data_IF_910432276152
#
_entry.id   IF_910432276152
#
_cell.length_a   1.000
_cell.length_b   1.000
_cell.length_c   1.000
_cell.angle_alpha   90.00
_cell.angle_beta   90.00
_cell.angle_gamma   90.00
#
_symmetry.space_group_name_H-M   'P 1'
#
loop_
_entity.id
_entity.type
_entity.pdbx_description
1 polymer ?
#
# COMPACT_ATOMS: atom_id res chain seq x y z
N UNK A 1 4.02 -4.21 4.03
CA UNK A 1 3.48 -5.55 4.44
C UNK A 1 3.43 -5.12 6.33
N UNK A 2 2.70 -5.74 6.35
CA UNK A 2 2.32 -6.23 8.11
C UNK A 2 3.45 -7.01 8.16
N UNK A 3 3.73 -7.06 9.73
CA UNK A 3 4.74 -7.90 10.25
C UNK A 3 4.39 -9.47 10.85
N UNK A 4 4.54 -10.71 10.43
CA UNK A 4 3.85 -11.51 10.28
C UNK A 4 2.63 -12.20 9.50
N UNK A 5 1.94 -10.89 8.38
CA UNK A 5 0.76 -10.86 7.74
C UNK A 5 -0.33 -10.35 8.58
N UNK A 6 -0.35 -9.89 9.88
CA UNK A 6 -1.27 -9.30 11.09
C UNK A 6 -2.36 -8.79 9.91
N UNK A 7 -3.74 -8.78 10.15
CA UNK A 7 -4.26 -8.07 9.34
C UNK A 7 -5.65 -7.19 9.92
N UNK A 8 -4.77 -5.80 9.96
CA UNK A 8 -5.26 -4.68 10.88
C UNK A 8 -5.39 -3.54 9.85
N UNK A 9 -4.84 -3.74 8.61
CA UNK A 9 -4.29 -2.54 7.83
C UNK A 9 -6.24 -1.87 7.73
N UNK A 10 -7.02 -2.56 7.27
CA UNK A 10 -8.53 -2.35 7.09
C UNK A 10 -9.17 -1.90 8.22
N UNK A 11 -8.61 -1.86 9.57
CA UNK A 11 -9.11 -1.73 10.88
C UNK A 11 -9.33 0.25 11.06
N UNK A 12 -10.35 0.91 11.05
CA UNK A 12 -10.78 2.46 11.31
C UNK A 12 -9.45 3.08 11.68
N UNK A 13 -8.91 2.55 13.29
CA UNK A 13 -7.99 3.78 13.42
C UNK A 13 -6.86 3.36 12.88
N UNK A 14 -6.21 2.64 12.23
CA UNK A 14 -5.41 2.37 11.09
C UNK A 14 -5.31 3.25 9.78
N UNK A 15 -6.69 3.13 9.56
CA UNK A 15 -7.33 3.58 8.26
C UNK A 15 -6.78 5.39 8.41
N UNK A 16 -7.15 5.93 9.49
CA UNK A 16 -7.25 7.23 10.49
C UNK A 16 -5.76 7.57 10.45
N UNK A 17 -4.88 6.43 10.93
CA UNK A 17 -3.59 6.67 11.22
C UNK A 17 -2.59 7.14 10.06
N UNK A 18 -2.99 5.88 8.76
CA UNK A 18 -2.40 5.56 7.88
C UNK A 18 -2.98 7.50 7.17
N UNK A 19 -3.51 8.01 7.09
CA UNK A 19 -4.51 8.80 5.89
C UNK A 19 -3.72 9.88 7.27
N UNK A 20 -4.02 10.35 7.90
CA UNK A 20 -3.30 11.35 9.05
C UNK A 20 -1.57 11.44 8.10
N UNK A 21 -0.86 10.21 9.09
CA UNK A 21 0.18 10.04 8.24
C UNK A 21 0.87 10.59 6.89
N UNK A 22 0.22 10.00 5.90
CA UNK A 22 -0.05 10.43 4.54
C UNK A 22 -0.01 12.00 4.14
N UNK A 23 -1.13 12.46 5.06
CA UNK A 23 -1.27 13.66 4.93
C UNK A 23 0.12 15.02 5.14
N UNK A 24 0.10 14.59 6.66
CA UNK A 24 1.52 15.42 7.21
C UNK A 24 2.57 14.86 6.66
N UNK A 25 3.28 14.04 6.27
CA UNK A 25 4.41 13.64 5.52
C UNK A 25 4.57 14.20 4.10
N UNK A 26 3.31 14.49 3.28
CA UNK A 26 3.10 15.50 1.98
C UNK A 26 3.37 16.48 2.83
N UNK A 27 3.18 17.25 3.31
CA UNK A 27 3.53 18.89 4.12
C UNK A 27 4.77 18.98 3.84
N UNK A 28 5.72 18.42 4.80
CA UNK A 28 7.10 18.14 4.83
C UNK A 28 7.97 18.02 3.37
N UNK A 29 7.23 16.47 2.68
CA UNK A 29 7.58 16.13 1.67
C UNK A 29 7.31 15.55 0.90
N UNK A 30 6.66 16.61 -0.36
CA UNK A 30 5.66 16.37 -1.70
C UNK A 30 5.54 15.13 -2.22
N UNK A 31 4.62 14.36 -2.33
CA UNK A 31 4.89 13.15 -3.33
C UNK A 31 3.05 13.32 -3.90
N UNK A 32 3.31 12.71 -5.02
CA UNK A 32 1.36 12.54 -5.72
C UNK A 32 1.65 10.66 -5.64
N UNK A 33 -0.35 10.45 -4.70
CA UNK A 33 -0.27 9.06 -4.96
C UNK A 33 -0.93 8.70 -6.46
N UNK A 34 -0.88 8.63 -7.36
CA UNK A 34 -0.42 7.71 -8.65
C UNK A 34 -1.70 6.89 -8.04
N UNK A 35 -1.45 5.47 -7.73
CA UNK A 35 -3.04 4.58 -7.66
C UNK A 35 -2.16 3.80 -5.94
N UNK A 36 -3.29 4.03 -5.34
CA UNK A 36 -3.33 2.96 -3.62
C UNK A 36 -4.13 1.96 -3.76
N UNK A 37 -4.16 0.79 -3.27
CA UNK A 37 -4.72 -0.29 -2.79
C UNK A 37 -4.01 -0.27 -1.22
N UNK A 38 -5.40 -0.73 -0.24
CA UNK A 38 -5.11 -1.21 0.84
C UNK A 38 -5.61 -2.64 0.95
N UNK A 39 -4.83 -3.49 1.56
CA UNK A 39 -5.11 -5.38 1.62
C UNK A 39 -5.20 -4.76 3.14
N UNK A 40 -5.97 -6.32 3.93
CA UNK A 40 -5.86 -6.33 5.42
C UNK A 40 -4.40 -6.32 5.71
N UNK A 41 -3.43 -7.25 5.24
CA UNK A 41 -1.82 -6.96 5.56
C UNK A 41 -0.90 -6.59 5.24
N UNK A 42 -1.20 -5.84 3.77
CA UNK A 42 -0.15 -5.11 2.90
C UNK A 42 -1.02 -4.00 2.43
N UNK A 43 -0.45 -3.05 1.25
CA UNK A 43 -0.49 -2.37 0.31
C UNK A 43 0.25 -2.01 -0.91
N UNK A 44 -0.50 -1.86 -2.10
CA UNK A 44 0.62 -1.26 -3.13
C UNK A 44 0.14 0.18 -3.34
N UNK A 45 1.08 0.44 -4.26
CA UNK A 45 1.26 2.28 -4.33
C UNK A 45 1.82 2.91 -5.36
N UNK A 46 1.29 3.49 -6.30
CA UNK A 46 2.19 4.25 -7.41
C UNK A 46 2.51 5.79 -6.64
N UNK A 47 3.72 5.90 -6.79
CA UNK A 47 4.10 7.44 -6.04
C UNK A 47 4.97 8.17 -6.89
N UNK A 48 4.23 9.40 -7.51
CA UNK A 48 4.96 10.37 -8.13
C UNK A 48 5.68 11.08 -7.41
N UNK A 49 7.12 11.24 -7.41
CA UNK A 49 8.08 12.31 -6.51
C UNK A 49 8.44 13.89 -7.09
N UNK A 50 8.50 14.51 -6.47
CA UNK A 50 9.01 15.81 -7.55
C UNK A 50 10.27 15.60 -7.95
N UNK A 51 10.55 16.34 -9.28
CA UNK A 51 11.69 16.48 -10.01
C UNK A 51 13.22 16.57 -9.01
N UNK A 52 13.92 15.26 -9.38
CA UNK A 52 15.58 15.23 -8.75
C UNK A 52 15.05 14.80 -6.91
N UNK A 53 13.88 14.16 -6.97
CA UNK A 53 13.77 13.76 -5.42
C UNK A 53 13.48 12.23 -5.60
N UNK A 54 14.42 11.26 -5.19
CA UNK A 54 14.53 9.79 -4.80
C UNK A 54 13.77 9.10 -3.98
N UNK A 55 13.80 10.34 -2.76
CA UNK A 55 13.69 9.91 -1.30
C UNK A 55 12.32 9.04 -0.77
N UNK A 56 11.63 8.10 -1.49
CA UNK A 56 10.59 8.03 -1.28
C UNK A 56 10.77 6.53 0.05
N UNK A 57 11.93 6.44 -0.04
CA UNK A 57 12.30 5.56 1.26
C UNK A 57 12.02 6.48 2.87
N UNK A 58 12.31 7.47 2.64
CA UNK A 58 12.05 8.53 3.75
C UNK A 58 10.80 8.46 4.32
N UNK A 59 10.07 8.88 3.11
CA UNK A 59 8.68 8.95 3.25
C UNK A 59 7.98 7.88 3.63
N UNK A 60 7.83 6.82 3.24
CA UNK A 60 7.81 5.46 3.84
C UNK A 60 8.02 5.28 5.37
N UNK A 61 8.71 5.75 5.81
CA UNK A 61 9.68 5.54 7.03
C UNK A 61 9.13 6.32 7.49
N UNK A 62 8.26 7.76 7.48
CA UNK A 62 7.90 8.48 8.50
C UNK A 62 6.55 8.07 8.22
N UNK A 63 5.80 7.50 7.18
CA UNK A 63 4.61 7.28 7.56
C UNK A 63 4.28 5.58 8.11
N UNK A 64 5.20 4.86 8.31
CA UNK A 64 4.93 3.71 8.98
C UNK A 64 5.17 4.28 10.55
N UNK A 65 6.35 5.12 10.74
CA UNK A 65 6.18 5.25 12.33
C UNK A 65 5.32 6.43 12.89
N UNK A 66 4.76 6.82 11.69
CA UNK A 66 3.15 7.81 12.58
C UNK A 66 2.29 6.97 12.99
N UNK A 67 2.21 5.90 12.00
CA UNK A 67 1.18 4.81 12.24
C UNK A 67 1.57 3.97 13.25
N UNK A 68 2.87 3.66 13.84
CA UNK A 68 3.33 2.65 14.58
C UNK A 68 3.34 3.73 16.15
N UNK A 69 3.27 4.97 16.02
CA UNK A 69 3.51 5.44 17.15
C UNK A 69 1.75 5.52 17.49
N UNK A 70 0.76 5.88 16.38
CA UNK A 70 -1.09 5.62 16.91
C UNK A 70 -1.29 5.08 17.10
N UNK A 71 -1.23 3.52 16.54
CA UNK A 71 -1.99 2.69 16.86
C UNK A 71 -0.76 1.51 17.78
N UNK A 72 0.79 1.81 18.34
CA UNK A 72 1.57 1.32 18.54
C UNK A 72 1.22 0.51 19.93
N UNK A 73 0.57 0.35 21.08
CA UNK A 73 -0.51 0.19 22.18
C UNK A 73 -1.50 -0.92 21.91
N UNK A 74 -2.07 -0.86 21.05
CA UNK A 74 -2.72 -1.95 20.27
C UNK A 74 -2.51 -2.83 19.31
N UNK A 75 -1.00 -2.43 18.81
CA UNK A 75 -0.96 -3.67 17.62
C UNK A 75 0.80 -4.28 17.83
N UNK A 76 1.54 -3.51 18.89
CA UNK A 76 2.77 -4.23 19.27
C UNK A 76 2.46 -5.66 19.99
N UNK A 77 3.12 -6.63 19.67
CA UNK A 77 3.15 -7.90 20.09
C UNK A 77 4.21 -7.60 20.95
N UNK A 78 4.80 -8.02 22.49
CA UNK A 78 6.02 -7.87 23.16
C UNK A 78 6.94 -8.92 23.11
N UNK A 79 5.76 -10.56 22.92
CA UNK A 79 6.04 -11.68 22.66
C UNK A 79 6.89 -11.80 21.37
N UNK A 80 6.50 -11.24 19.90
CA UNK A 80 7.03 -11.38 18.94
C UNK A 80 8.52 -10.36 19.29
N UNK A 81 8.67 -9.63 20.05
CA UNK A 81 10.46 -8.73 20.06
C UNK A 81 11.40 -8.93 20.20
N UNK A 82 12.70 -9.30 19.59
CA UNK A 82 13.35 -9.69 19.04
C UNK A 82 14.90 -9.11 19.80
N UNK A 83 15.87 -9.51 19.94
CA UNK A 83 17.11 -9.02 20.36
C UNK A 83 17.51 -7.94 19.16
N UNK A 84 17.44 -7.98 18.06
CA UNK A 84 17.74 -7.37 16.59
C UNK A 84 16.80 -6.26 16.59
N UNK A 85 15.31 -6.74 17.14
CA UNK A 85 14.33 -5.49 16.52
C UNK A 85 14.83 -4.75 18.15
N UNK A 86 14.77 -5.08 19.41
CA UNK A 86 15.05 -4.29 20.10
C UNK A 86 16.15 -2.99 19.98
N UNK A 87 17.33 -3.76 19.40
CA UNK A 87 18.77 -3.35 19.09
C UNK A 87 18.71 -1.81 17.71
N UNK A 88 17.38 -2.46 17.06
CA UNK A 88 17.16 -1.28 15.82
C UNK A 88 16.19 -0.50 15.79
N UNK A 89 15.51 -0.42 17.86
CA UNK A 89 14.35 0.07 18.36
C UNK A 89 13.20 -0.18 16.87
N UNK A 90 12.65 -1.28 16.45
CA UNK A 90 12.13 -1.81 15.76
C UNK A 90 10.61 -1.50 16.32
N UNK A 91 9.28 -2.02 15.69
CA UNK A 91 8.07 -2.20 16.65
C UNK A 91 7.96 -3.65 15.39
N UNK A 92 6.97 -4.22 16.18
CA UNK A 92 6.60 -5.84 15.66
C UNK A 92 5.02 -5.16 14.57
N UNK A 93 5.13 -4.14 14.27
CA UNK A 93 4.27 -3.71 13.29
C UNK A 93 4.19 -3.87 11.96
N UNK A 94 5.37 -3.44 11.34
CA UNK A 94 6.10 -3.74 10.35
C UNK A 94 6.76 -4.08 9.54
N UNK A 95 6.95 -5.11 8.41
CA UNK A 95 8.09 -5.78 8.01
C UNK A 95 8.81 -5.32 7.83
N UNK A 96 10.32 -5.23 7.79
CA UNK A 96 11.52 -4.56 8.04
C UNK A 96 11.69 -3.78 6.31
N UNK A 97 11.72 -5.03 5.28
CA UNK A 97 11.61 -4.47 3.95
C UNK A 97 10.43 -4.67 3.26
N UNK A 98 10.15 -3.51 2.08
CA UNK A 98 9.48 -3.35 0.90
C UNK A 98 10.02 -4.23 -0.05
N UNK A 99 8.87 -4.05 -1.19
CA UNK A 99 9.22 -3.94 -2.76
C UNK A 99 9.26 -2.46 -3.10
N UNK A 100 9.94 -2.40 -4.22
CA UNK A 100 10.27 -1.21 -5.04
C UNK A 100 10.54 -1.61 -5.93
N UNK A 101 9.87 -0.85 -7.67
CA UNK A 101 9.90 -0.72 -8.70
C UNK A 101 10.05 0.36 -9.32
N UNK A 102 10.89 0.83 -10.11
CA UNK A 102 10.52 2.38 -10.78
C UNK A 102 10.17 2.16 -12.14
N UNK A 103 8.56 2.11 -12.32
CA UNK A 103 8.28 2.99 -13.41
C UNK A 103 9.33 2.79 -14.53
N UNK A 104 8.90 2.88 -15.65
CA UNK A 104 10.31 3.28 -17.14
C UNK A 104 9.41 4.09 -18.02
N UNK A 105 8.20 3.74 -18.16
CA UNK A 105 7.66 3.97 -19.30
C UNK A 105 5.74 3.77 -18.97
N UNK A 106 5.13 3.94 -20.04
CA UNK A 106 3.52 4.48 -19.65
C UNK A 106 2.70 2.94 -20.11
N UNK A 107 3.56 2.00 -20.73
CA UNK A 107 3.10 0.12 -20.68
C UNK A 107 3.57 -0.45 -19.37
N UNK A 108 4.65 -0.25 -18.55
CA UNK A 108 5.15 -0.22 -17.36
C UNK A 108 3.82 0.38 -16.54
N UNK A 109 3.67 1.39 -16.64
CA UNK A 109 2.86 1.91 -15.79
C UNK A 109 1.33 1.86 -15.58
N UNK A 110 1.12 1.56 -16.89
CA UNK A 110 -0.59 0.81 -16.84
C UNK A 110 -0.43 -0.66 -16.40
N UNK A 111 0.57 -1.98 -16.88
CA UNK A 111 0.75 -2.99 -16.33
C UNK A 111 0.64 -2.61 -14.61
N UNK A 112 1.59 -1.78 -14.27
CA UNK A 112 1.27 -1.60 -12.56
C UNK A 112 -0.16 -1.06 -12.07
N UNK A 113 -1.04 -0.07 -12.78
CA UNK A 113 -1.98 -0.12 -12.37
C UNK A 113 -3.29 -0.70 -12.52
N UNK A 114 -3.24 -1.93 -13.03
CA UNK A 114 -3.78 -2.56 -13.52
C UNK A 114 -3.82 -3.79 -12.36
N UNK A 115 -2.23 -4.29 -11.99
CA UNK A 115 -1.72 -5.20 -11.07
C UNK A 115 -2.52 -4.75 -9.61
N UNK A 116 -1.78 -3.77 -9.34
CA UNK A 116 -2.67 -2.80 -8.10
C UNK A 116 -4.13 -2.99 -7.73
N UNK A 117 -5.04 -2.54 -8.83
CA UNK A 117 -6.33 -2.55 -8.90
C UNK A 117 -7.26 -4.09 -8.94
N UNK A 118 -6.46 -5.03 -9.19
CA UNK A 118 -6.50 -5.98 -9.33
C UNK A 118 -6.28 -6.86 -8.24
N UNK A 119 -5.70 -6.81 -6.98
CA UNK A 119 -5.22 -7.24 -5.88
C UNK A 119 -6.45 -7.96 -5.26
N UNK A 120 -7.24 -7.18 -5.07
CA UNK A 120 -8.09 -7.74 -4.06
C UNK A 120 -8.75 -8.93 -4.51
N UNK A 121 -9.03 -9.17 -6.10
CA UNK A 121 -9.60 -10.20 -6.71
C UNK A 121 -8.65 -11.10 -6.71
N UNK A 122 -7.54 -10.97 -6.42
CA UNK A 122 -6.14 -12.14 -6.74
C UNK A 122 -5.98 -13.03 -5.36
N UNK A 123 -6.40 -11.86 -4.00
CA UNK A 123 -6.33 -12.44 -2.83
C UNK A 123 -7.77 -12.62 -2.14
N UNK A 124 -8.62 -12.44 -3.49
CA UNK A 124 -9.97 -13.29 -2.86
C UNK A 124 -10.72 -12.88 -1.77
N UNK A 125 -10.30 -11.30 -1.58
CA UNK A 125 -11.59 -10.11 -0.72
C UNK A 125 -12.87 -9.98 -1.19
N UNK A 126 -12.45 -10.44 -2.53
CA UNK A 126 -14.30 -9.86 -2.98
C UNK A 126 -14.01 -10.52 -4.51
N UNK A 127 -15.08 -10.42 -5.04
CA UNK A 127 -15.22 -11.42 -6.52
C UNK A 127 -15.66 -9.98 -7.65
N UNK A 128 -15.51 -8.96 -7.63
CA UNK A 128 -15.30 -8.14 -8.31
C UNK A 128 -14.53 -6.76 -7.35
N UNK A 129 -13.42 -6.25 -8.49
CA UNK A 129 -12.70 -4.97 -8.11
C UNK A 129 -13.56 -3.90 -7.60
N UNK A 130 -14.73 -3.84 -7.84
CA UNK A 130 -15.44 -2.80 -7.65
C UNK A 130 -15.94 -2.78 -6.39
N UNK A 131 -15.86 -3.82 -5.77
CA UNK A 131 -16.44 -4.02 -4.48
C UNK A 131 -15.40 -4.21 -3.16
N UNK A 132 -13.97 -3.59 -3.91
CA UNK A 132 -13.00 -3.16 -2.41
C UNK A 132 -13.30 -1.99 -2.57
N UNK A 133 -13.60 -1.38 -1.14
CA UNK A 133 -13.61 0.07 -1.17
C UNK A 133 -12.47 0.95 -0.88
N UNK A 134 -11.28 -0.07 -0.67
CA UNK A 134 -10.24 0.62 -0.21
C UNK A 134 -8.82 0.77 -1.45
N UNK A 135 -9.32 1.38 -2.25
CA UNK A 135 -8.39 1.32 -3.11
C UNK A 135 -8.95 2.90 -4.23
N UNK A 136 -7.92 3.16 -5.43
CA UNK A 136 -7.86 4.41 -6.08
C UNK A 136 -8.65 3.92 -7.34
N UNK A 137 -9.49 3.07 -7.12
CA UNK A 137 -10.24 1.97 -8.39
C UNK A 137 -10.94 2.79 -8.82
N UNK A 138 -11.99 3.37 -7.76
CA UNK A 138 -13.50 4.34 -8.10
C UNK A 138 -12.89 5.45 -8.71
N UNK A 139 -12.03 5.97 -8.37
CA UNK A 139 -11.43 7.58 -8.70
C UNK A 139 -11.13 7.10 -10.44
N UNK A 140 -11.00 6.47 -10.46
CA UNK A 140 -10.52 5.78 -12.26
C UNK A 140 -11.44 5.30 -12.98
N UNK A 141 -12.14 4.32 -12.24
CA UNK A 141 -13.72 3.92 -13.26
C UNK A 141 -14.45 5.81 -13.34
N UNK A 142 -14.74 6.46 -12.08
CA UNK A 142 -14.88 8.34 -12.39
C UNK A 142 -14.74 8.61 -13.73
N UNK A 143 -13.41 9.19 -13.66
CA UNK A 143 -12.43 9.40 -14.91
C UNK A 143 -12.43 8.84 -15.92
N UNK A 144 -12.98 7.49 -16.01
CA UNK A 144 -13.48 6.52 -17.56
C UNK A 144 -12.46 5.86 -18.15
N UNK A 145 -10.86 5.54 -17.00
CA UNK A 145 -10.15 5.14 -16.89
C UNK A 145 -10.27 3.47 -17.63
N UNK A 146 -11.08 3.38 -16.24
CA UNK A 146 -11.35 1.62 -16.11
C UNK A 146 -13.75 1.38 -16.53
N UNK A 147 -12.78 0.34 -16.80
CA UNK A 147 -15.04 0.00 -16.62
C UNK A 147 -15.14 -0.26 -15.14
N UNK A 148 -16.47 -0.17 -15.27
CA UNK A 148 -17.14 -0.47 -13.74
C UNK A 148 -16.83 -1.95 -13.48
N UNK A 149 -16.87 -2.76 -14.34
CA UNK A 149 -16.86 -4.09 -14.38
C UNK A 149 -15.61 -4.87 -14.66
N UNK A 150 -14.47 -3.75 -14.87
CA UNK A 150 -13.21 -4.42 -15.06
C UNK A 150 -13.10 -5.36 -14.01
N UNK A 151 -11.75 -6.78 -14.44
CA UNK A 151 -11.52 -7.93 -13.55
C UNK A 151 -12.14 -8.51 -13.73
N UNK A 152 -13.96 -8.73 -14.05
CA UNK A 152 -14.63 -9.72 -13.94
C UNK A 152 -14.16 -11.11 -15.13
N UNK A 153 -14.08 -12.20 -14.50
CA UNK A 153 -13.76 -13.51 -15.15
C UNK A 153 -12.38 -13.27 -15.76
N UNK A 154 -11.40 -12.62 -15.45
CA UNK A 154 -10.28 -12.43 -15.61
C UNK A 154 -9.41 -13.59 -14.25
N UNK A 155 -8.77 -14.06 -14.89
CA UNK A 155 -7.86 -15.24 -14.23
C UNK A 155 -6.47 -14.30 -14.58
N UNK A 156 -5.78 -14.70 -13.02
CA UNK A 156 -4.79 -13.91 -12.99
C UNK A 156 -3.56 -15.37 -13.44
N UNK A 157 -3.04 -14.80 -15.00
CA UNK A 157 -1.76 -15.48 -15.24
C UNK A 157 -0.86 -14.95 -14.55
N UNK A 158 0.18 -15.84 -13.91
CA UNK A 158 1.75 -15.48 -13.20
C UNK A 158 2.78 -14.90 -14.66
N UNK A 159 2.58 -13.54 -14.38
CA UNK A 159 3.47 -12.43 -15.59
C UNK A 159 2.48 -11.92 -16.25
N UNK A 160 1.36 -11.93 -16.07
CA UNK A 160 0.13 -11.14 -17.49
C UNK A 160 0.63 -9.59 -16.85
N UNK A 161 0.74 -9.36 -15.23
CA UNK A 161 0.88 -8.00 -14.81
C UNK A 161 2.01 -8.07 -14.01
N UNK A 162 3.25 -7.11 -14.79
CA UNK A 162 4.68 -6.68 -14.14
C UNK A 162 5.09 -6.97 -13.16
N UNK A 163 6.15 -8.65 -12.24
CA UNK A 163 5.72 -9.17 -11.45
C UNK A 163 5.92 -7.88 -10.19
N UNK A 164 5.02 -7.67 -9.24
CA UNK A 164 5.13 -6.35 -7.98
C UNK A 164 6.16 -6.85 -6.75
#
# INVERSE_FOLDING_TARGET
MTYRRQRFLCDDDVRDALKHAIQKVRTDYPFTIDAWVLLPDHTHSIWTLPPNDVNFALRWQLIKRHVSRACGSRLNHAEWMSASKTKHRESTIWQRRYWEHQIRDDNDYAKHMDYLHFNPLKHGLVNNVKDWPYSTFHRYVKAGVYDEHWGVGLEFMEGAFGDA
#
